data_IF_211751811324
#
_entry.id   IF_211751811324
#
_cell.length_a   1.000
_cell.length_b   1.000
_cell.length_c   1.000
_cell.angle_alpha   90.00
_cell.angle_beta   90.00
_cell.angle_gamma   90.00
#
_symmetry.space_group_name_H-M   'P 1'
#
loop_
_entity.id
_entity.type
_entity.pdbx_description
1 polymer ?
#
# COMPACT_ATOMS: atom_id res chain seq x y z
N UNK A 1 2.83 -30.13 -5.50
CA UNK A 1 1.97 -28.99 -5.54
C UNK A 1 2.12 -27.66 -4.66
N UNK A 2 2.64 -26.17 -5.01
CA UNK A 2 2.69 -25.23 -4.07
C UNK A 2 1.61 -24.78 -3.63
N UNK A 3 1.28 -24.72 -1.77
CA UNK A 3 0.60 -24.37 -1.76
C UNK A 3 0.30 -22.49 -1.77
N UNK A 4 -1.16 -22.00 -1.64
CA UNK A 4 -0.82 -21.03 -1.17
C UNK A 4 -2.33 -20.47 -0.46
N UNK A 5 -2.05 -18.87 -0.11
CA UNK A 5 -2.43 -18.39 1.07
C UNK A 5 -2.91 -17.33 0.18
N UNK A 6 -4.09 -16.38 1.12
CA UNK A 6 -4.93 -15.08 0.60
C UNK A 6 -3.72 -14.18 1.59
N UNK A 7 -3.54 -13.51 1.41
CA UNK A 7 -2.90 -12.22 1.52
C UNK A 7 -3.94 -10.95 1.64
N UNK A 8 -4.71 -10.93 2.68
CA UNK A 8 -5.21 -9.33 2.25
C UNK A 8 -4.61 -7.78 2.88
N UNK A 9 -4.70 -6.74 2.24
CA UNK A 9 -4.08 -5.71 2.75
C UNK A 9 -5.30 -4.39 2.60
N UNK A 10 -5.40 -3.82 3.50
CA UNK A 10 -6.32 -2.86 3.57
C UNK A 10 -5.57 -1.38 3.58
N UNK A 11 -5.81 -1.12 2.24
CA UNK A 11 -5.57 0.20 1.78
C UNK A 11 -6.56 1.73 2.47
N UNK A 12 -5.99 2.04 3.70
CA UNK A 12 -6.89 2.87 4.37
C UNK A 12 -6.59 4.62 3.59
N UNK A 13 -5.73 5.06 3.56
CA UNK A 13 -5.54 6.46 3.41
C UNK A 13 -3.96 6.98 3.42
N UNK A 14 -3.25 8.14 3.03
CA UNK A 14 -1.96 8.50 3.21
C UNK A 14 -2.07 10.12 3.74
N UNK A 15 -1.12 10.69 3.76
CA UNK A 15 -0.78 11.98 4.45
C UNK A 15 0.11 12.54 4.32
N UNK A 16 -0.17 14.26 4.51
CA UNK A 16 1.03 14.83 3.78
C UNK A 16 1.49 14.74 2.42
N UNK A 17 0.61 14.44 1.57
CA UNK A 17 1.17 13.93 0.25
C UNK A 17 1.93 15.57 -0.63
N UNK A 18 2.59 15.97 -1.83
CA UNK A 18 3.33 16.69 -2.06
C UNK A 18 2.51 17.20 -2.52
N UNK A 19 2.13 18.83 -2.64
CA UNK A 19 0.85 19.31 -2.85
C UNK A 19 0.90 19.39 -4.85
N UNK A 20 0.75 18.76 -5.91
CA UNK A 20 1.27 18.63 -7.36
C UNK A 20 -0.02 19.81 -8.05
N UNK A 21 -0.72 19.90 -7.60
CA UNK A 21 -2.16 20.95 -7.54
C UNK A 21 -2.81 21.59 -6.89
N UNK A 22 -3.55 22.15 -7.50
CA UNK A 22 -4.46 23.21 -6.14
C UNK A 22 -5.87 22.50 -6.46
N UNK A 23 -6.15 21.50 -7.08
CA UNK A 23 -6.82 20.36 -6.65
C UNK A 23 -6.52 19.17 -6.63
N UNK A 24 -6.63 18.26 -5.70
CA UNK A 24 -6.03 16.97 -6.10
C UNK A 24 -6.71 15.78 -5.73
N UNK A 25 -7.15 15.00 -7.14
CA UNK A 25 -8.41 13.35 -7.31
C UNK A 25 -7.24 12.48 -6.89
N UNK A 26 -7.25 11.68 -5.82
CA UNK A 26 -5.96 10.66 -5.80
C UNK A 26 -6.36 9.68 -5.92
N UNK A 27 -5.67 8.01 -6.60
CA UNK A 27 -5.85 7.35 -5.88
C UNK A 27 -4.65 6.31 -5.89
N UNK A 28 -4.63 5.15 -5.58
CA UNK A 28 -3.69 4.56 -5.59
C UNK A 28 -3.37 2.98 -5.84
N UNK A 29 -2.51 2.45 -6.57
CA UNK A 29 -2.19 1.36 -7.27
C UNK A 29 -1.42 0.66 -6.43
N UNK A 30 -2.44 -0.56 -6.17
CA UNK A 30 -1.12 -1.78 -5.01
C UNK A 30 -1.11 -2.83 -6.31
N UNK A 31 0.09 -3.79 -6.11
CA UNK A 31 0.77 -5.02 -6.55
C UNK A 31 1.96 -5.74 -6.01
N UNK A 32 1.75 -7.28 -6.09
CA UNK A 32 2.73 -8.00 -6.17
C UNK A 32 3.93 -8.32 -7.36
N UNK A 33 2.86 -8.33 -8.24
CA UNK A 33 3.65 -8.42 -9.66
C UNK A 33 2.90 -7.47 -10.37
N UNK A 34 4.26 -6.67 -11.09
CA UNK A 34 3.61 -5.73 -11.84
C UNK A 34 2.65 -5.99 -13.09
N UNK A 35 2.68 -6.78 -14.07
CA UNK A 35 1.47 -7.12 -14.44
C UNK A 35 0.08 -7.13 -13.99
N UNK A 36 0.01 -7.45 -12.23
CA UNK A 36 -1.33 -8.14 -12.03
C UNK A 36 -1.87 -6.34 -10.94
N UNK A 37 -1.90 -5.21 -11.75
CA UNK A 37 -2.64 -3.75 -10.52
C UNK A 37 -3.45 -3.97 -9.95
N UNK A 38 -3.61 -3.73 -9.21
CA UNK A 38 -5.50 -3.13 -8.45
C UNK A 38 -5.32 -1.75 -8.01
N UNK A 39 -6.13 -1.36 -7.93
CA UNK A 39 -6.65 0.27 -8.20
C UNK A 39 -7.25 0.63 -6.85
N UNK A 40 -7.12 1.38 -6.26
CA UNK A 40 -8.30 1.77 -5.21
C UNK A 40 -9.41 2.79 -6.29
N UNK A 41 -10.15 3.20 -5.26
CA UNK A 41 -11.23 4.15 -6.02
C UNK A 41 -10.76 5.71 -6.06
N UNK A 42 -11.17 6.62 -6.85
CA UNK A 42 -10.40 7.77 -6.70
C UNK A 42 -10.76 8.43 -5.60
N UNK A 43 -10.11 9.09 -4.40
CA UNK A 43 -10.50 9.98 -3.51
C UNK A 43 -10.64 11.55 -4.13
N UNK A 44 -11.85 12.15 -4.17
CA UNK A 44 -11.66 13.76 -4.47
C UNK A 44 -11.99 15.06 -3.46
N UNK A 45 -11.56 14.80 -2.40
CA UNK A 45 -12.13 15.55 -1.46
C UNK A 45 -10.51 15.77 -0.32
N UNK A 46 -10.02 14.46 0.05
CA UNK A 46 -8.91 14.60 0.46
C UNK A 46 -7.56 15.42 0.40
N UNK A 47 -7.73 15.77 -0.81
CA UNK A 47 -6.41 16.50 -1.21
C UNK A 47 -5.14 15.63 -0.97
N UNK A 48 -4.44 16.45 -0.07
CA UNK A 48 -3.02 15.69 0.41
C UNK A 48 -2.86 14.90 1.50
N UNK A 49 -4.42 14.49 1.83
CA UNK A 49 -4.92 13.43 2.59
C UNK A 49 -5.99 12.55 2.59
N UNK A 50 -5.72 11.99 1.67
CA UNK A 50 -6.58 10.82 0.76
C UNK A 50 -7.12 9.76 1.86
N UNK A 51 -8.25 9.58 1.87
CA UNK A 51 -9.36 8.53 2.66
C UNK A 51 -9.57 7.30 1.15
N UNK A 52 -9.21 6.23 1.10
CA UNK A 52 -9.72 5.23 0.15
C UNK A 52 -10.39 4.44 0.52
N UNK A 53 -10.29 3.55 1.71
CA UNK A 53 -10.71 2.93 3.05
C UNK A 53 -10.88 1.33 2.31
N UNK A 54 -9.89 0.78 1.27
CA UNK A 54 -9.93 -0.40 0.21
C UNK A 54 -8.93 -1.55 0.28
N UNK A 55 -10.24 -2.71 0.29
CA UNK A 55 -9.48 -4.35 0.60
C UNK A 55 -9.23 -4.49 -0.54
N UNK A 56 -7.86 -5.04 -0.81
CA UNK A 56 -7.15 -6.37 -1.86
C UNK A 56 -6.63 -7.76 -0.89
N UNK A 57 -7.11 -8.29 -2.18
CA UNK A 57 -6.74 -9.98 -2.20
C UNK A 57 -5.55 -10.32 -2.76
N UNK A 58 -4.42 -10.68 -2.36
CA UNK A 58 -3.52 -11.55 -3.21
C UNK A 58 -3.44 -12.66 -3.06
N UNK A 59 -3.73 -13.75 -4.02
CA UNK A 59 -2.88 -14.93 -4.28
C UNK A 59 -1.53 -15.10 -4.19
N UNK A 60 -1.07 -15.45 -3.05
CA UNK A 60 0.59 -15.78 -2.99
C UNK A 60 1.19 -17.61 -2.82
N UNK A 61 1.91 -17.80 -2.45
CA UNK A 61 2.49 -18.95 -2.31
C UNK A 61 4.29 -19.24 -1.01
N UNK A 62 4.35 -20.02 -0.91
CA UNK A 62 4.96 -20.34 0.46
C UNK A 62 6.13 -19.50 -0.04
N UNK A 63 6.99 -20.15 -1.50
CA UNK A 63 8.09 -19.23 -1.89
C UNK A 63 7.58 -17.96 -2.08
N UNK A 64 6.87 -16.52 -1.97
CA UNK A 64 7.03 -15.44 -1.90
C UNK A 64 6.92 -15.24 -0.75
N UNK A 65 5.88 -16.07 0.03
CA UNK A 65 5.85 -15.88 1.83
C UNK A 65 7.12 -16.00 2.63
N UNK A 66 7.95 -16.66 2.03
CA UNK A 66 9.35 -17.05 2.58
C UNK A 66 10.58 -16.10 2.13
N UNK A 67 10.49 -15.50 1.13
CA UNK A 67 11.21 -14.64 0.40
C UNK A 67 11.58 -13.36 1.19
N UNK A 68 12.53 -12.89 1.59
CA UNK A 68 13.18 -11.78 2.29
C UNK A 68 12.83 -9.97 1.92
N UNK A 69 13.11 -10.77 0.30
CA UNK A 69 12.81 -9.65 -0.70
C UNK A 69 11.32 -9.29 -1.16
N UNK A 70 10.48 -10.36 -0.36
CA UNK A 70 9.20 -10.37 -0.89
C UNK A 70 8.41 -8.88 -0.54
N UNK A 71 7.72 -7.89 -2.00
CA UNK A 71 7.13 -6.70 -1.12
C UNK A 71 5.86 -6.92 -1.95
N UNK A 72 4.67 -5.75 -1.56
CA UNK A 72 4.06 -4.74 -1.98
C UNK A 72 4.26 -3.89 -2.42
N UNK A 73 3.64 -3.64 -3.36
CA UNK A 73 4.24 -2.16 -3.80
C UNK A 73 3.03 -1.43 -4.33
N UNK A 74 3.20 -0.07 -3.58
CA UNK A 74 1.85 0.90 -3.79
C UNK A 74 2.20 2.25 -4.34
N UNK A 75 1.68 2.88 -5.52
CA UNK A 75 1.76 4.45 -5.96
C UNK A 75 0.73 4.61 -5.86
N UNK A 76 1.11 6.27 -5.76
CA UNK A 76 0.05 7.24 -5.39
C UNK A 76 0.11 8.45 -6.80
N UNK A 77 -1.44 8.38 -7.17
CA UNK A 77 -1.40 8.98 -8.30
C UNK A 77 -2.17 10.05 -7.96
N UNK A 78 -2.30 11.28 -9.06
CA UNK A 78 -3.24 12.57 -9.05
C UNK A 78 -3.83 12.31 -10.27
N UNK A 79 -5.09 12.09 -10.27
CA UNK A 79 -5.60 12.45 -11.60
C UNK A 79 -5.28 13.61 -12.30
N UNK A 80 -5.48 13.44 -13.83
CA UNK A 80 -5.22 14.95 -14.73
C UNK A 80 -6.06 14.58 -15.57
N UNK A 81 -6.27 15.97 -16.59
CA UNK A 81 -7.28 15.37 -17.84
C UNK A 81 -5.98 15.05 -18.96
N UNK A 82 -4.96 15.39 -18.67
CA UNK A 82 -3.85 14.77 -19.83
C UNK A 82 -3.19 13.89 -19.08
N UNK A 83 -2.72 13.70 -18.63
CA UNK A 83 -1.77 12.06 -17.67
C UNK A 83 -1.91 12.10 -16.13
N UNK A 84 -2.28 11.41 -15.78
CA UNK A 84 -1.63 11.68 -14.01
C UNK A 84 -0.51 11.90 -13.55
N UNK A 85 -0.44 12.19 -12.45
CA UNK A 85 1.19 12.44 -12.08
C UNK A 85 1.58 11.14 -10.60
N UNK A 86 2.89 10.65 -11.00
CA UNK A 86 3.06 9.76 -9.56
C UNK A 86 3.55 11.15 -8.54
N UNK A 87 2.66 10.70 -7.65
CA UNK A 87 3.20 11.53 -6.20
C UNK A 87 4.35 10.89 -5.54
N UNK A 88 4.00 9.29 -5.40
CA UNK A 88 4.97 8.81 -4.48
C UNK A 88 4.60 7.31 -4.84
N UNK A 89 5.90 6.29 -4.54
CA UNK A 89 6.09 5.00 -4.25
C UNK A 89 6.18 4.21 -2.96
N UNK A 90 5.55 3.74 -2.34
CA UNK A 90 5.79 2.76 -0.97
C UNK A 90 6.09 1.42 -1.70
N UNK A 91 7.21 0.93 -0.81
CA UNK A 91 7.49 -0.37 -0.97
C UNK A 91 7.34 -1.06 0.88
N UNK A 92 6.38 -2.59 1.01
CA UNK A 92 6.56 -2.59 1.99
C UNK A 92 6.93 -4.00 2.16
N UNK A 93 7.67 -4.45 2.79
CA UNK A 93 7.97 -6.39 2.98
C UNK A 93 6.98 -6.77 3.48
N UNK A 94 6.63 -7.81 2.90
CA UNK A 94 5.75 -8.86 3.51
C UNK A 94 6.35 -9.90 4.67
N UNK A 95 7.43 -9.51 5.51
CA UNK A 95 7.62 -10.39 6.25
C UNK A 95 7.90 -9.53 7.04
N UNK A 96 8.06 -8.16 7.23
CA UNK A 96 7.46 -7.24 8.27
C UNK A 96 6.33 -7.32 8.61
N UNK A 97 5.17 -7.32 7.89
CA UNK A 97 3.34 -7.66 7.77
C UNK A 97 3.12 -8.54 8.40
N UNK A 98 3.76 -9.96 8.35
CA UNK A 98 3.85 -11.46 9.08
C UNK A 98 3.92 -11.35 10.26
N UNK A 99 5.64 -11.26 10.42
CA UNK A 99 6.17 -10.26 11.70
C UNK A 99 5.24 -9.49 12.74
N UNK A 100 4.22 -8.49 12.22
CA UNK A 100 3.62 -8.21 13.36
C UNK A 100 2.61 -9.13 13.70
N UNK A 101 2.45 -10.64 13.55
CA UNK A 101 1.38 -11.54 13.73
C UNK A 101 1.46 -12.28 15.33
N UNK A 102 2.52 -12.13 15.84
CA UNK A 102 2.46 -13.37 17.20
C UNK A 102 2.96 -12.77 18.12
N UNK A 103 1.99 -13.09 19.49
CA UNK A 103 1.10 -13.57 19.38
C UNK A 103 0.11 -13.11 21.07
N UNK A 104 -1.25 -13.31 20.91
CA UNK A 104 -2.06 -13.62 22.67
C UNK A 104 -3.20 -13.89 21.95
N UNK A 105 -3.62 -15.30 22.00
CA UNK A 105 -4.28 -16.73 22.11
C UNK A 105 -6.02 -16.51 20.89
N UNK A 106 -6.02 -17.53 20.14
CA UNK A 106 -6.74 -18.56 19.88
C UNK A 106 -8.30 -18.18 19.17
N UNK A 107 -8.30 -18.85 18.25
CA UNK A 107 -9.71 -19.17 17.24
C UNK A 107 -10.47 -18.27 17.06
N UNK A 108 -10.65 -17.51 15.73
CA UNK A 108 -11.65 -18.64 14.72
C UNK A 108 -10.81 -17.86 13.32
N UNK A 109 -11.68 -18.18 12.58
CA UNK A 109 -11.66 -17.68 11.10
C UNK A 109 -12.16 -16.09 10.85
N UNK A 110 -11.20 -15.54 10.84
CA UNK A 110 -11.47 -13.81 10.58
C UNK A 110 -10.07 -13.22 9.49
N UNK A 111 -10.59 -13.26 8.11
CA UNK A 111 -10.07 -12.37 7.64
C UNK A 111 -9.39 -11.05 8.13
N UNK A 112 -8.04 -10.88 8.44
CA UNK A 112 -7.61 -9.89 9.07
C UNK A 112 -7.45 -8.70 8.48
N UNK A 113 -7.54 -7.67 8.63
CA UNK A 113 -7.46 -6.35 8.17
C UNK A 113 -6.43 -5.42 8.09
N UNK A 114 -5.51 -5.13 7.59
CA UNK A 114 -4.30 -4.23 7.87
C UNK A 114 -4.39 -3.06 8.01
N UNK A 115 -4.40 -2.20 8.77
CA UNK A 115 -4.48 -0.85 8.53
C UNK A 115 -3.54 -0.18 7.98
N UNK A 116 -3.25 0.62 6.58
CA UNK A 116 -2.09 1.09 6.64
C UNK A 116 -2.19 2.61 6.30
N UNK A 117 -1.27 3.94 6.95
CA UNK A 117 -1.44 4.88 6.99
C UNK A 117 0.03 5.82 5.89
N UNK A 118 -0.17 6.03 4.84
CA UNK A 118 1.38 6.62 4.26
C UNK A 118 1.40 7.82 4.56
N UNK A 119 3.05 8.30 5.25
CA UNK A 119 3.13 9.29 5.61
C UNK A 119 4.34 9.69 4.16
N UNK A 120 3.91 10.74 3.68
CA UNK A 120 5.03 11.52 2.63
C UNK A 120 6.03 11.99 3.23
N UNK A 121 7.09 12.03 2.82
CA UNK A 121 8.61 12.99 3.44
C UNK A 121 8.63 14.12 2.42
N UNK A 122 8.47 15.40 3.45
CA UNK A 122 8.41 16.90 2.96
C UNK A 122 9.37 17.14 1.90
N UNK A 123 10.81 16.38 1.37
CA UNK A 123 11.54 16.91 0.54
C UNK A 123 12.07 15.68 -0.17
N UNK A 124 12.01 15.55 -1.10
CA UNK A 124 12.80 14.12 -2.21
C UNK A 124 14.19 14.75 -2.54
N UNK A 125 15.13 14.24 -1.48
CA UNK A 125 16.64 13.72 -2.21
C UNK A 125 16.73 12.43 -2.80
N UNK A 126 17.51 12.03 -3.47
CA UNK A 126 17.50 11.64 -4.71
C UNK A 126 18.18 9.63 -4.23
N UNK A 127 17.99 9.59 -3.17
CA UNK A 127 17.98 8.23 -2.18
C UNK A 127 17.11 7.89 -1.28
N UNK A 128 16.26 7.30 -2.40
CA UNK A 128 14.86 7.07 -1.84
C UNK A 128 14.97 5.74 -0.96
N UNK A 129 15.93 4.64 -0.78
CA UNK A 129 15.35 3.35 -0.41
C UNK A 129 15.51 3.46 1.46
N UNK A 130 14.37 4.89 2.27
CA UNK A 130 14.34 4.77 3.00
C UNK A 130 13.48 5.31 3.72
N UNK A 131 12.46 4.54 4.17
CA UNK A 131 11.11 4.91 4.82
C UNK A 131 9.88 5.32 4.83
N UNK A 132 9.27 4.44 5.18
CA UNK A 132 7.57 4.80 5.40
C UNK A 132 7.82 4.03 6.54
N UNK A 133 7.04 4.87 7.89
CA UNK A 133 6.94 4.05 8.63
C UNK A 133 5.26 3.93 9.05
N UNK A 134 5.21 2.34 9.17
CA UNK A 134 3.76 2.11 9.15
C UNK A 134 3.18 2.47 10.32
N UNK A 135 2.29 3.92 11.10
CA UNK A 135 1.87 4.36 12.17
C UNK A 135 1.04 3.19 12.63
N UNK A 136 0.81 2.61 13.95
CA UNK A 136 0.22 1.88 14.76
C UNK A 136 -1.11 2.72 14.85
#
# INVERSE_FOLDING_TARGET
MSRFHLLEINLVSAQDLEPVSKVMHTYAVTWLNPERKLLTRVDQHGYTNPTWNEKFLFRVDNVFLNSDTSAIMVEIHASSWIRDILIGTVRVLVNNLLLLKQPREKANRECESYLYKFDAPRAATRDSQRWCHASR
#
